data_IF_961953903233
#
_entry.id   IF_961953903233
#
_cell.length_a   1.000
_cell.length_b   1.000
_cell.length_c   1.000
_cell.angle_alpha   90.00
_cell.angle_beta   90.00
_cell.angle_gamma   90.00
#
_symmetry.space_group_name_H-M   'P 1'
#
loop_
_entity.id
_entity.type
_entity.pdbx_description
1 polymer ?
#
# COMPACT_ATOMS: atom_id res chain seq x y z
N UNK A 1 -6.87 -2.80 -3.04
CA UNK A 1 -6.15 -3.50 -2.44
C UNK A 1 -6.18 -3.89 -1.07
N UNK A 2 -6.52 -3.12 -0.05
CA UNK A 2 -6.77 -3.78 0.88
C UNK A 2 -7.82 -4.73 1.88
N UNK A 3 -8.76 -3.84 1.41
CA UNK A 3 -10.08 -4.42 0.90
C UNK A 3 -10.59 -5.45 -0.13
N UNK A 4 -9.54 -5.72 -1.13
CA UNK A 4 -10.13 -6.84 -1.84
C UNK A 4 -8.97 -8.01 -2.05
N UNK A 5 -7.42 -7.18 -2.61
CA UNK A 5 -6.56 -8.44 -2.52
C UNK A 5 -5.91 -8.83 -1.38
N UNK A 6 -5.33 -7.86 -0.20
CA UNK A 6 -5.23 -8.22 0.79
C UNK A 6 -5.75 -9.22 1.79
N UNK A 7 -7.02 -8.54 1.22
CA UNK A 7 -8.40 -9.45 2.21
C UNK A 7 -8.76 -11.01 1.69
N UNK A 8 -8.45 -10.91 0.33
CA UNK A 8 -8.87 -12.35 -0.16
C UNK A 8 -7.76 -13.34 -0.16
N UNK A 9 -6.45 -12.58 -0.13
CA UNK A 9 -5.46 -13.42 0.06
C UNK A 9 -5.11 -14.28 1.57
N UNK A 10 -5.49 -12.89 2.46
CA UNK A 10 -5.51 -13.34 3.40
C UNK A 10 -6.55 -14.41 4.44
N UNK A 11 -7.40 -14.35 3.33
CA UNK A 11 -8.68 -15.35 3.84
C UNK A 11 -8.45 -16.88 3.26
N UNK A 12 -7.28 -16.91 1.98
CA UNK A 12 -6.71 -18.06 1.29
C UNK A 12 -6.09 -18.84 1.86
N UNK A 13 -5.37 -17.96 2.34
CA UNK A 13 -3.96 -18.44 3.04
C UNK A 13 -3.68 -18.33 4.61
N UNK A 14 -2.99 -17.12 4.89
CA UNK A 14 -2.84 -16.47 6.14
C UNK A 14 -2.91 -14.78 6.23
N UNK A 15 -3.47 -14.60 7.28
CA UNK A 15 -3.13 -12.87 7.35
C UNK A 15 -1.72 -12.83 6.95
N UNK A 16 -0.81 -12.94 7.01
CA UNK A 16 0.87 -12.42 7.21
C UNK A 16 0.63 -12.58 5.27
N UNK A 17 0.83 -14.01 4.74
CA UNK A 17 0.81 -14.37 3.78
C UNK A 17 -0.03 -13.30 2.80
N UNK A 18 -1.28 -12.79 3.18
CA UNK A 18 -2.30 -12.03 2.22
C UNK A 18 -1.18 -10.41 2.34
N UNK A 19 -0.94 -10.02 3.93
CA UNK A 19 0.12 -8.82 3.45
C UNK A 19 1.34 -8.89 2.54
N UNK A 20 2.04 -10.36 2.43
CA UNK A 20 3.41 -10.04 1.67
C UNK A 20 2.79 -10.29 0.52
N UNK A 21 1.54 -11.07 -0.03
CA UNK A 21 1.22 -10.85 -1.63
C UNK A 21 0.94 -9.73 -1.85
N UNK A 22 0.16 -9.26 -1.15
CA UNK A 22 -0.83 -7.89 -1.29
C UNK A 22 0.30 -5.92 -1.68
N UNK A 23 1.24 -6.66 -0.68
CA UNK A 23 2.60 -5.64 -0.55
C UNK A 23 3.34 -5.68 -1.84
N UNK A 24 4.05 -6.87 -1.98
CA UNK A 24 4.86 -7.37 -3.42
C UNK A 24 3.70 -6.92 -4.67
N UNK A 25 2.66 -7.13 -4.73
CA UNK A 25 1.73 -7.00 -5.80
C UNK A 25 1.39 -5.41 -6.27
N UNK A 26 1.77 -4.89 -4.82
CA UNK A 26 1.35 -3.00 -5.20
C UNK A 26 2.47 -2.46 -5.27
N UNK A 27 3.82 -3.37 -5.25
CA UNK A 27 5.06 -2.60 -5.63
C UNK A 27 5.96 -3.08 -6.70
N UNK A 28 5.18 -4.15 -7.45
CA UNK A 28 5.29 -4.54 -9.20
C UNK A 28 4.53 -4.08 -9.84
N UNK A 29 3.45 -3.75 -9.55
CA UNK A 29 2.62 -2.66 -10.68
C UNK A 29 3.22 -1.64 -11.25
N UNK A 30 4.63 -1.20 -9.74
CA UNK A 30 5.07 0.32 -10.46
C UNK A 30 6.09 -0.05 -11.25
N UNK A 31 6.71 -1.03 -11.48
CA UNK A 31 8.25 -1.79 -12.39
C UNK A 31 8.27 -1.29 -13.06
N UNK A 32 7.03 -1.19 -14.26
CA UNK A 32 6.86 -0.76 -16.06
C UNK A 32 7.08 0.42 -15.41
N UNK A 33 7.20 1.34 -14.97
CA UNK A 33 7.55 2.76 -14.79
C UNK A 33 8.71 3.37 -15.01
N UNK A 34 9.75 2.03 -14.50
CA UNK A 34 10.94 2.57 -14.41
C UNK A 34 11.75 3.24 -13.11
N UNK A 35 10.24 3.78 -12.66
CA UNK A 35 10.64 5.44 -11.71
C UNK A 35 11.13 4.73 -10.41
N UNK A 36 12.30 4.54 -10.05
CA UNK A 36 13.24 4.03 -8.92
C UNK A 36 12.23 4.57 -7.48
N UNK A 37 11.72 5.97 -7.62
CA UNK A 37 11.13 6.95 -6.64
C UNK A 37 9.81 6.32 -6.60
N UNK A 38 9.03 5.85 -7.40
CA UNK A 38 7.64 5.54 -7.61
C UNK A 38 7.25 4.13 -7.12
N UNK A 39 8.40 3.24 -7.33
CA UNK A 39 8.87 1.96 -6.97
C UNK A 39 8.76 1.67 -5.56
N UNK A 40 9.95 2.49 -5.00
CA UNK A 40 10.26 2.74 -3.52
C UNK A 40 9.39 3.40 -2.55
N UNK A 41 8.52 4.26 -2.82
CA UNK A 41 7.61 4.82 -2.10
C UNK A 41 6.11 3.88 -2.09
N UNK A 42 5.93 3.23 -3.69
CA UNK A 42 4.59 1.91 -3.31
C UNK A 42 4.69 0.86 -2.37
N UNK A 43 6.88 0.73 -2.37
CA UNK A 43 6.77 -0.85 -2.07
C UNK A 43 6.23 -0.04 -0.02
N UNK A 44 7.55 1.02 0.76
CA UNK A 44 7.05 1.38 1.88
C UNK A 44 5.67 1.99 1.97
N UNK A 45 4.81 2.82 1.70
CA UNK A 45 3.05 2.33 1.43
C UNK A 45 2.62 1.14 1.19
N UNK A 46 3.15 0.23 0.59
CA UNK A 46 2.62 -1.26 0.51
C UNK A 46 2.36 -1.84 1.89
N UNK A 47 3.60 -1.38 2.60
CA UNK A 47 4.09 -2.49 3.66
C UNK A 47 3.02 -1.56 5.08
N UNK A 48 3.24 -0.04 4.82
CA UNK A 48 2.71 0.92 6.07
C UNK A 48 1.29 0.35 6.36
N UNK A 49 0.70 0.74 4.43
CA UNK A 49 -0.96 0.48 4.46
C UNK A 49 -1.57 -0.87 4.86
N UNK A 50 -0.81 -1.74 4.55
CA UNK A 50 -0.96 -3.24 4.69
C UNK A 50 -0.75 -3.53 6.39
N UNK A 51 -0.16 -2.84 7.05
CA UNK A 51 0.16 -3.13 8.12
C UNK A 51 -0.64 -2.46 9.34
N UNK A 52 -1.86 -1.19 8.57
CA UNK A 52 -2.78 -0.52 9.29
C UNK A 52 -3.74 -1.04 9.00
N UNK A 53 -3.98 -1.57 8.23
CA UNK A 53 -5.35 -2.83 7.21
C UNK A 53 -5.13 -3.88 8.57
N UNK A 54 -4.24 -4.41 8.33
CA UNK A 54 -3.75 -6.05 9.27
C UNK A 54 -4.18 -5.49 11.01
N UNK A 55 -4.10 -4.08 11.99
CA UNK A 55 -3.77 -3.83 12.89
C UNK A 55 -5.64 -3.07 13.32
N UNK A 56 -6.13 -2.47 12.20
CA UNK A 56 -7.46 -1.93 12.66
C UNK A 56 -8.23 -2.56 11.77
N UNK A 57 -7.86 -3.52 10.82
CA UNK A 57 -9.16 -4.60 10.22
C UNK A 57 -10.24 -3.46 9.40
N UNK A 58 -9.97 -2.36 9.54
CA UNK A 58 -10.87 -1.39 8.02
C UNK A 58 -9.80 -0.74 7.47
N UNK A 59 -10.16 -0.56 6.03
CA UNK A 59 -9.58 0.01 5.05
C UNK A 59 -9.74 1.87 5.45
N UNK A 60 -10.61 2.33 5.91
CA UNK A 60 -10.68 3.98 6.32
C UNK A 60 -9.51 4.10 6.48
N UNK A 61 -8.62 3.47 8.07
CA UNK A 61 -7.11 4.57 8.12
C UNK A 61 -6.11 4.56 7.03
N UNK A 62 -6.25 3.44 6.05
CA UNK A 62 -5.60 3.57 5.19
C UNK A 62 -5.99 4.59 3.76
N UNK A 63 -7.29 4.99 4.09
CA UNK A 63 -7.85 5.93 2.79
C UNK A 63 -7.39 7.09 3.25
N UNK A 64 -7.47 7.54 4.61
CA UNK A 64 -7.03 8.69 5.42
C UNK A 64 -5.76 8.92 5.41
N UNK A 65 -4.82 8.26 5.06
CA UNK A 65 -3.36 8.36 5.52
C UNK A 65 -3.20 8.21 3.83
N UNK A 66 -2.73 7.66 2.86
CA UNK A 66 -3.34 7.87 1.67
C UNK A 66 -3.64 9.49 1.06
N UNK A 67 -4.77 9.66 1.39
CA UNK A 67 -4.87 10.84 1.33
C UNK A 67 -4.45 12.11 1.68
N UNK A 68 -3.78 12.04 2.91
CA UNK A 68 -2.84 13.03 3.26
C UNK A 68 -1.73 13.07 3.02
N UNK A 69 -1.23 12.14 2.59
CA UNK A 69 0.14 11.63 1.85
C UNK A 69 0.33 12.25 0.65
N UNK A 70 -0.66 11.62 -0.17
CA UNK A 70 -0.36 12.32 -1.58
C UNK A 70 -0.67 13.85 -1.72
N UNK A 71 -1.73 14.62 -0.76
CA UNK A 71 -1.43 16.19 -0.55
C UNK A 71 0.10 16.61 -0.15
N UNK A 72 0.51 15.76 1.09
CA UNK A 72 1.50 16.46 1.42
C UNK A 72 3.16 16.17 0.70
N UNK A 73 3.14 14.72 -0.36
CA UNK A 73 4.01 15.00 -1.68
C UNK A 73 3.90 15.68 -2.78
N UNK A 74 2.51 16.12 -3.68
CA UNK A 74 2.14 16.26 -4.83
C UNK A 74 2.27 17.90 -4.18
N UNK A 75 1.51 18.64 -3.02
CA UNK A 75 0.84 20.27 -2.93
C UNK A 75 1.61 20.59 -1.91
N UNK A 76 2.59 20.14 -0.80
CA UNK A 76 2.93 20.88 0.64
C UNK A 76 4.58 20.40 0.13
N UNK A 77 4.84 19.71 -0.09
CA UNK A 77 6.34 19.50 -0.24
C UNK A 77 6.84 18.75 -1.83
N UNK A 78 6.44 19.18 -2.92
CA UNK A 78 6.44 18.57 -3.84
C UNK A 78 7.68 17.96 -4.16
N UNK A 79 7.75 16.52 -4.53
CA UNK A 79 8.79 15.60 -4.61
C UNK A 79 8.66 14.92 -6.16
N UNK A 80 9.66 15.25 -6.94
CA UNK A 80 9.60 14.85 -8.28
C UNK A 80 10.56 13.59 -8.68
#
# INVERSE_FOLDING_TARGET
WRGFVQKRMAKRWSPWIGFLIAGLAYTAVHIPSMNLMLIGAAGVCGVFWGLLYKITGSVLPGIISHAVWDVSIFVLFPVQ
#
